data_IF_533441260105
#
_entry.id   IF_533441260105
#
_cell.length_a   1.000
_cell.length_b   1.000
_cell.length_c   1.000
_cell.angle_alpha   90.00
_cell.angle_beta   90.00
_cell.angle_gamma   90.00
#
_symmetry.space_group_name_H-M   'P 1'
#
loop_
_entity.id
_entity.type
_entity.pdbx_description
1 polymer ?
#
# COMPACT_ATOMS: atom_id res chain seq x y z
N UNK A 1 59.86 -15.64 -14.08
CA UNK A 1 58.65 -15.02 -14.63
C UNK A 1 57.16 -14.98 -13.94
N UNK A 2 57.11 -14.19 -12.92
CA UNK A 2 55.37 -14.27 -12.49
C UNK A 2 54.29 -13.56 -13.10
N UNK A 3 53.97 -14.09 -14.13
CA UNK A 3 52.19 -14.12 -14.51
C UNK A 3 51.48 -13.07 -13.04
N UNK A 4 51.47 -11.70 -13.14
CA UNK A 4 50.76 -11.31 -12.21
C UNK A 4 49.38 -11.34 -12.24
N UNK A 5 48.67 -12.19 -11.24
CA UNK A 5 46.97 -12.01 -11.09
C UNK A 5 46.67 -10.59 -11.22
N UNK A 6 45.84 -10.39 -12.54
CA UNK A 6 45.41 -9.40 -12.30
C UNK A 6 43.88 -9.72 -11.22
N UNK A 7 43.98 -9.16 -10.34
CA UNK A 7 42.66 -8.63 -9.53
C UNK A 7 41.73 -8.05 -10.29
N UNK A 8 40.99 -9.05 -10.56
CA UNK A 8 39.24 -8.85 -11.61
C UNK A 8 38.48 -8.37 -10.00
N UNK A 9 38.44 -7.48 -9.91
CA UNK A 9 37.18 -6.63 -8.72
C UNK A 9 35.99 -7.45 -9.52
N UNK A 10 35.26 -8.05 -8.16
CA UNK A 10 34.03 -8.97 -9.02
C UNK A 10 32.58 -8.24 -9.61
N UNK A 11 32.19 -7.90 -10.24
CA UNK A 11 30.97 -7.26 -10.74
C UNK A 11 29.84 -7.19 -9.88
N UNK A 12 30.01 -8.28 -8.88
CA UNK A 12 28.90 -8.44 -7.99
C UNK A 12 28.59 -7.03 -6.85
N UNK A 13 29.31 -5.83 -6.99
CA UNK A 13 29.43 -4.79 -6.44
C UNK A 13 28.18 -3.76 -7.03
N UNK A 14 28.29 -3.65 -8.45
CA UNK A 14 27.00 -3.05 -9.34
C UNK A 14 25.98 -3.67 -9.38
N UNK A 15 25.41 -4.39 -8.71
CA UNK A 15 23.83 -4.74 -8.23
C UNK A 15 23.21 -4.52 -6.89
N UNK A 16 23.59 -3.33 -6.30
CA UNK A 16 23.08 -3.23 -5.01
C UNK A 16 22.29 -1.86 -5.93
N UNK A 17 22.36 -1.35 -6.83
CA UNK A 17 21.57 -0.42 -7.06
C UNK A 17 20.33 -0.31 -7.62
N UNK A 18 19.93 -1.74 -7.81
CA UNK A 18 18.43 -2.16 -8.49
C UNK A 18 17.67 -2.87 -7.74
N UNK A 19 17.78 -2.85 -6.76
CA UNK A 19 16.39 -3.20 -5.49
C UNK A 19 15.42 -1.88 -4.98
N UNK A 20 14.78 -1.84 -5.45
CA UNK A 20 13.87 -0.92 -5.06
C UNK A 20 13.73 -0.80 -3.69
N UNK A 21 13.52 -0.08 -2.32
CA UNK A 21 13.99 0.12 -0.98
C UNK A 21 12.24 -0.28 -0.77
N UNK A 22 11.88 -1.04 0.34
CA UNK A 22 10.79 -1.39 1.16
C UNK A 22 10.86 -0.06 1.82
N UNK A 23 9.52 0.44 2.01
CA UNK A 23 9.16 1.49 2.91
C UNK A 23 7.97 1.24 3.61
N UNK A 24 7.39 1.87 4.64
CA UNK A 24 6.36 1.56 5.17
C UNK A 24 5.46 2.45 5.00
N UNK A 25 4.08 2.22 4.70
CA UNK A 25 2.94 2.96 3.96
C UNK A 25 2.19 2.99 4.73
N UNK A 26 0.86 4.06 5.18
CA UNK A 26 -0.01 4.46 5.90
C UNK A 26 -1.05 3.94 4.95
N UNK A 27 -2.11 3.61 4.74
CA UNK A 27 -3.32 3.86 3.80
C UNK A 27 -4.38 4.05 4.38
N UNK A 28 -5.08 5.56 4.23
CA UNK A 28 -6.61 5.33 4.88
C UNK A 28 -7.24 5.31 3.93
N UNK A 29 -8.42 4.50 3.90
CA UNK A 29 -9.06 4.50 3.47
C UNK A 29 -10.74 4.60 3.77
N UNK A 30 -11.75 5.27 3.14
CA UNK A 30 -12.96 5.84 3.48
C UNK A 30 -13.76 4.87 2.30
N UNK A 31 -14.69 3.79 2.94
CA UNK A 31 -15.48 3.49 2.44
C UNK A 31 -16.86 3.55 2.31
N UNK A 32 -18.30 3.68 1.30
CA UNK A 32 -19.44 3.40 1.70
C UNK A 32 -20.14 3.31 2.66
N UNK A 33 -21.13 4.18 3.58
CA UNK A 33 -21.42 3.50 4.47
C UNK A 33 -22.79 2.81 4.51
N UNK A 34 -22.70 2.45 3.83
CA UNK A 34 -23.62 1.09 2.50
C UNK A 34 -23.54 0.15 2.91
N UNK A 35 -22.16 -0.31 2.57
CA UNK A 35 -21.81 -1.38 2.57
C UNK A 35 -21.84 -1.81 4.11
N UNK A 36 -22.46 -3.70 3.08
CA UNK A 36 -22.75 -4.47 4.18
C UNK A 36 -21.13 -5.44 4.50
N UNK A 37 -20.77 -5.30 5.99
CA UNK A 37 -19.32 -6.02 6.60
C UNK A 37 -18.67 -6.96 5.85
N UNK A 38 -19.43 -7.85 5.16
CA UNK A 38 -18.63 -8.77 4.05
C UNK A 38 -18.08 -8.49 3.00
N UNK A 39 -18.29 -7.10 2.90
CA UNK A 39 -17.85 -6.12 1.38
C UNK A 39 -16.22 -5.36 1.61
N UNK A 40 -16.53 -5.00 3.42
CA UNK A 40 -15.42 -4.32 3.72
C UNK A 40 -14.54 -5.12 3.89
N UNK A 41 -14.66 -6.30 4.83
CA UNK A 41 -14.00 -7.12 4.53
C UNK A 41 -13.34 -7.73 3.37
N UNK A 42 -13.72 -8.24 2.27
CA UNK A 42 -13.66 -8.72 1.03
C UNK A 42 -12.90 -7.51 0.74
N UNK A 43 -13.15 -6.18 0.85
CA UNK A 43 -12.24 -5.22 -0.10
C UNK A 43 -10.94 -5.25 0.53
N UNK A 44 -10.81 -5.27 2.19
CA UNK A 44 -9.43 -5.08 2.93
C UNK A 44 -8.09 -6.69 2.30
N UNK A 45 -9.13 -7.92 2.33
CA UNK A 45 -8.09 -8.87 2.16
C UNK A 45 -7.72 -8.97 0.46
N UNK A 46 -8.58 -7.91 -0.37
CA UNK A 46 -7.85 -7.78 -1.71
C UNK A 46 -6.67 -6.92 -1.41
N UNK A 47 -6.46 -5.87 -0.45
CA UNK A 47 -5.80 -5.10 -0.98
C UNK A 47 -4.66 -6.13 -0.18
N UNK A 48 -4.58 -6.56 1.19
CA UNK A 48 -3.81 -7.88 1.64
C UNK A 48 -3.06 -8.80 0.97
N UNK A 49 -4.14 -9.47 -0.22
CA UNK A 49 -3.76 -10.06 -1.80
C UNK A 49 -2.53 -9.13 -2.37
N UNK A 50 -2.82 -8.01 -2.93
CA UNK A 50 -1.96 -7.03 -3.66
C UNK A 50 -0.84 -7.03 -2.93
N UNK A 51 -0.63 -6.57 -1.43
CA UNK A 51 0.35 -6.59 -0.90
C UNK A 51 1.56 -7.99 -1.13
N UNK A 52 0.73 -8.52 -0.30
CA UNK A 52 1.64 -10.07 -0.47
C UNK A 52 2.28 -10.67 -2.04
N UNK A 53 1.40 -10.61 -2.89
CA UNK A 53 1.55 -10.83 -4.20
C UNK A 53 3.14 -10.50 -4.69
N UNK A 54 3.60 -9.17 -4.19
CA UNK A 54 4.43 -8.68 -4.27
C UNK A 54 5.86 -8.69 -3.15
N UNK A 55 5.75 -9.44 -2.59
CA UNK A 55 6.65 -9.44 -1.09
C UNK A 55 6.29 -8.02 -0.12
N UNK A 56 5.26 -7.57 0.10
CA UNK A 56 5.09 -6.76 0.81
C UNK A 56 4.74 -7.40 2.10
N UNK A 57 4.46 -6.54 3.29
CA UNK A 57 3.91 -7.42 4.79
C UNK A 57 2.87 -6.18 4.94
N UNK A 58 1.88 -6.41 5.59
CA UNK A 58 0.73 -6.10 6.24
C UNK A 58 1.13 -5.82 7.93
N UNK A 59 1.35 -4.27 8.78
CA UNK A 59 1.96 -4.72 10.27
C UNK A 59 0.71 -4.35 10.42
N UNK A 60 -0.67 -3.78 10.58
CA UNK A 60 -1.63 -3.40 11.03
C UNK A 60 -2.72 -3.07 10.22
N UNK A 61 -4.08 -3.51 10.52
CA UNK A 61 -5.62 -3.03 9.91
C UNK A 61 -6.24 -2.57 11.24
N UNK A 62 -6.56 -1.58 11.19
CA UNK A 62 -7.25 -0.51 12.09
C UNK A 62 -8.40 -0.12 11.60
N UNK A 63 -9.69 -0.57 11.87
CA UNK A 63 -10.94 -0.51 12.13
C UNK A 63 -11.05 1.06 12.52
N UNK A 64 -11.43 2.33 11.97
CA UNK A 64 -12.09 3.27 12.98
C UNK A 64 -13.62 3.56 13.41
N UNK A 65 -14.19 2.70 12.28
CA UNK A 65 -15.67 3.05 11.91
C UNK A 65 -16.14 3.89 11.06
N UNK A 66 -17.59 4.20 11.65
CA UNK A 66 -18.30 5.42 10.96
C UNK A 66 -18.15 6.48 11.40
N UNK A 67 -17.79 7.40 10.59
CA UNK A 67 -17.80 8.32 10.74
C UNK A 67 -18.48 9.62 9.58
N UNK A 68 -18.59 11.05 10.17
CA UNK A 68 -19.13 11.58 9.82
C UNK A 68 -18.42 12.57 8.96
N UNK A 69 -18.58 12.30 7.49
CA UNK A 69 -17.87 13.62 6.71
C UNK A 69 -18.15 15.51 7.05
N UNK A 70 -16.75 16.02 6.73
CA UNK A 70 -16.79 17.53 6.61
C UNK A 70 -17.82 18.12 5.55
N UNK A 71 -17.99 17.34 4.16
CA UNK A 71 -18.77 17.70 3.39
C UNK A 71 -19.24 16.19 3.07
N UNK A 72 -20.72 16.41 1.76
CA UNK A 72 -20.84 15.17 0.85
C UNK A 72 -20.13 14.91 0.00
N UNK A 73 -19.77 13.21 -0.09
CA UNK A 73 -18.72 12.73 -1.67
C UNK A 73 -19.48 11.30 -1.99
N UNK A 74 -19.83 12.01 -3.54
CA UNK A 74 -20.80 10.83 -4.15
C UNK A 74 -21.88 11.07 -3.52
N UNK A 75 -22.45 11.75 -2.91
CA UNK A 75 -23.26 12.17 -2.09
C UNK A 75 -24.04 11.54 -0.73
N UNK A 76 -22.62 11.08 -0.14
CA UNK A 76 -22.67 10.16 1.39
C UNK A 76 -22.40 11.44 2.56
N UNK A 77 -22.84 11.17 2.93
CA UNK A 77 -22.14 12.08 4.12
C UNK A 77 -21.62 11.62 5.63
N UNK A 78 -21.82 10.30 5.42
CA UNK A 78 -21.02 9.61 6.24
C UNK A 78 -20.02 8.56 5.68
N UNK A 79 -18.87 8.03 6.31
CA UNK A 79 -17.94 7.09 5.58
C UNK A 79 -17.21 6.06 6.60
N UNK A 80 -16.86 4.58 6.22
CA UNK A 80 -16.54 3.78 7.21
C UNK A 80 -14.97 3.98 6.90
N UNK A 81 -14.02 3.99 8.05
CA UNK A 81 -12.83 4.23 7.91
C UNK A 81 -11.79 3.34 8.38
N UNK A 82 -11.03 2.75 7.70
CA UNK A 82 -10.04 1.90 8.10
C UNK A 82 -8.46 2.49 8.00
N UNK A 83 -7.22 1.91 8.94
CA UNK A 83 -6.31 2.13 8.86
C UNK A 83 -5.52 0.90 8.37
N UNK A 84 -4.74 1.09 7.38
CA UNK A 84 -4.16 -0.09 6.82
C UNK A 84 -2.29 0.50 6.97
N UNK A 85 -1.68 -0.33 8.12
CA UNK A 85 0.01 -0.11 8.34
C UNK A 85 0.32 -1.32 7.35
N UNK A 86 1.57 -0.75 6.36
CA UNK A 86 1.92 -1.77 5.29
C UNK A 86 3.64 -1.51 5.01
N UNK A 87 3.93 -2.29 5.02
CA UNK A 87 5.66 -2.29 4.36
C UNK A 87 5.67 -2.74 2.94
N UNK A 88 6.08 -1.91 1.80
CA UNK A 88 6.37 -2.37 1.11
C UNK A 88 7.40 -1.88 -0.39
N UNK A 89 7.15 -1.85 -1.71
CA UNK A 89 8.28 -1.36 -2.86
C UNK A 89 7.63 -0.35 -3.15
N UNK A 90 8.04 0.69 -3.87
CA UNK A 90 7.39 1.83 -4.23
C UNK A 90 6.28 1.81 -5.58
N UNK A 91 7.09 0.83 -6.28
CA UNK A 91 6.03 0.47 -7.50
C UNK A 91 4.73 -0.63 -6.92
N UNK A 92 4.65 -0.77 -5.41
CA UNK A 92 3.78 -1.23 -5.26
C UNK A 92 2.03 0.00 -4.87
N UNK A 93 2.72 0.74 -4.16
CA UNK A 93 2.03 2.04 -4.28
C UNK A 93 0.81 2.45 -4.89
N UNK A 94 1.57 2.83 -6.37
CA UNK A 94 1.08 2.99 -7.52
C UNK A 94 -0.23 1.87 -8.17
N UNK A 95 -0.28 0.80 -7.92
CA UNK A 95 -1.01 -0.53 -8.53
C UNK A 95 -1.90 -0.13 -7.44
N UNK A 96 -1.75 -0.10 -5.84
CA UNK A 96 -2.95 0.11 -5.22
C UNK A 96 -3.72 1.13 -5.38
N UNK A 97 -2.65 2.63 -5.04
CA UNK A 97 -3.44 3.68 -5.57
C UNK A 97 -4.52 3.60 -7.11
N UNK A 98 -4.43 2.86 -7.69
CA UNK A 98 -5.06 2.75 -8.95
C UNK A 98 -6.41 1.70 -8.83
N UNK A 99 -6.02 0.95 -8.06
CA UNK A 99 -7.49 -0.25 -7.74
C UNK A 99 -8.06 0.25 -7.12
N UNK A 100 -8.01 1.33 -6.00
CA UNK A 100 -8.77 2.20 -5.29
C UNK A 100 -9.65 3.05 -5.65
N UNK A 101 -8.44 3.53 -6.69
CA UNK A 101 -9.34 4.74 -7.53
C UNK A 101 -10.50 3.93 -8.63
N UNK A 102 -10.24 2.80 -9.31
CA UNK A 102 -10.98 1.86 -10.06
C UNK A 102 -12.63 1.41 -8.80
N UNK A 103 -12.07 0.93 -7.67
CA UNK A 103 -13.10 0.39 -6.53
C UNK A 103 -14.23 1.94 -6.60
N UNK A 104 -15.87 0.99 -7.33
CA UNK A 104 -16.95 2.22 -6.59
C UNK A 104 -17.21 2.17 -5.63
N UNK A 105 -16.65 1.09 -4.24
CA UNK A 105 -17.07 1.37 -2.99
C UNK A 105 -16.14 2.27 -2.11
N UNK A 106 -15.09 2.72 -2.63
CA UNK A 106 -13.85 3.37 -2.58
C UNK A 106 -14.82 4.83 -2.61
N UNK A 107 -14.86 5.46 -1.55
CA UNK A 107 -15.32 7.26 -1.07
C UNK A 107 -13.76 7.96 -1.48
N UNK A 108 -12.56 7.63 -0.53
CA UNK A 108 -11.77 8.73 -0.67
C UNK A 108 -10.33 7.78 -0.10
N UNK A 109 -9.45 7.49 -0.52
CA UNK A 109 -8.38 6.94 -0.18
C UNK A 109 -7.08 8.10 -0.34
N UNK A 110 -5.81 7.54 1.22
CA UNK A 110 -4.94 8.75 0.81
C UNK A 110 -3.82 7.21 1.01
N UNK A 111 -3.16 7.29 0.44
CA UNK A 111 -1.35 6.97 0.99
C UNK A 111 -0.30 7.81 1.65
N UNK A 112 0.33 7.90 2.78
CA UNK A 112 1.40 8.40 3.69
C UNK A 112 2.44 7.70 3.96
N UNK A 113 3.56 8.18 3.74
CA UNK A 113 4.85 7.33 3.95
C UNK A 113 5.20 8.17 5.53
N UNK A 114 5.11 7.36 6.57
CA UNK A 114 5.67 8.27 7.85
C UNK A 114 6.73 8.51 7.17
N UNK A 115 7.17 9.87 7.87
CA UNK A 115 8.81 10.04 7.54
C UNK A 115 9.80 10.35 6.65
N UNK A 116 8.96 11.33 5.98
CA UNK A 116 9.21 12.35 5.18
C UNK A 116 8.52 13.89 4.93
#
# INVERSE_FOLDING_TARGET
>A
MAVKEKKVQPVTELLRSRTEPVRNYELVVIYRPELVKEKLDAGLDHIAKLVAEKGGSIASTEPWGKRKLAYPIKHQTEGIYFLVKFSAVSSLTKKINNDLRLSEDVLRHLIICPGK
#
